data_IF_341168756598
#
_entry.id   IF_341168756598
#
_cell.length_a   1.000
_cell.length_b   1.000
_cell.length_c   1.000
_cell.angle_alpha   90.00
_cell.angle_beta   90.00
_cell.angle_gamma   90.00
#
_symmetry.space_group_name_H-M   'P 1'
#
loop_
_entity.id
_entity.type
_entity.pdbx_description
1 polymer ?
#
# COMPACT_ATOMS: atom_id res chain seq x y z
N UNK A 1 -39.92 0.80 14.01
CA UNK A 1 -40.67 -0.19 12.61
C UNK A 1 -39.07 -0.39 11.42
N UNK A 2 -38.37 -0.85 11.86
CA UNK A 2 -36.92 -1.44 10.92
C UNK A 2 -37.12 -2.82 10.96
N UNK A 3 -38.10 -3.57 11.31
CA UNK A 3 -38.50 -5.05 11.93
C UNK A 3 -39.36 -5.07 10.52
N UNK A 4 -40.36 -4.15 10.61
CA UNK A 4 -41.55 -4.45 8.81
C UNK A 4 -40.68 -4.29 8.06
N UNK A 5 -39.57 -3.25 7.63
CA UNK A 5 -38.96 -3.07 6.68
C UNK A 5 -38.65 -4.41 5.77
N UNK A 6 -37.74 -5.23 6.59
CA UNK A 6 -37.06 -6.27 5.91
C UNK A 6 -37.85 -7.51 5.26
N UNK A 7 -37.23 -7.56 3.84
CA UNK A 7 -37.85 -8.58 2.86
C UNK A 7 -38.10 -9.98 3.26
N UNK A 8 -37.72 -10.36 4.77
CA UNK A 8 -38.28 -11.62 5.34
C UNK A 8 -39.33 -11.62 6.17
N UNK A 9 -39.79 -10.58 6.63
CA UNK A 9 -41.00 -9.79 7.63
C UNK A 9 -42.09 -11.14 6.60
N UNK A 10 -43.11 -11.63 7.96
CA UNK A 10 -43.77 -12.46 7.77
C UNK A 10 -45.35 -11.55 8.07
N UNK A 11 -45.63 -11.77 9.18
CA UNK A 11 -46.13 -10.80 10.26
C UNK A 11 -45.78 -10.45 11.43
N UNK A 12 -46.59 -9.46 12.09
CA UNK A 12 -46.34 -9.28 13.65
C UNK A 12 -47.73 -9.44 14.99
N UNK A 13 -47.20 -9.75 16.05
CA UNK A 13 -48.28 -10.15 16.77
C UNK A 13 -47.89 -9.41 18.44
N UNK A 14 -49.50 -8.21 18.57
CA UNK A 14 -49.13 -7.37 19.21
C UNK A 14 -49.93 -7.96 20.38
N UNK A 15 -48.51 -7.97 21.50
CA UNK A 15 -49.18 -9.20 22.99
C UNK A 15 -49.63 -7.25 23.73
N UNK A 16 -49.35 -6.12 24.14
CA UNK A 16 -50.28 -4.98 24.52
C UNK A 16 -49.42 -3.59 23.87
N UNK A 17 -49.24 -3.22 24.31
CA UNK A 17 -48.84 -1.19 23.83
C UNK A 17 -47.49 -1.50 23.98
N UNK A 18 -46.79 -2.41 24.75
CA UNK A 18 -45.43 -2.34 24.74
C UNK A 18 -44.49 -3.20 24.47
N UNK A 19 -45.25 -4.04 23.83
CA UNK A 19 -44.62 -5.29 23.28
C UNK A 19 -45.35 -6.23 22.21
N UNK A 20 -44.32 -6.37 20.90
CA UNK A 20 -44.86 -6.87 19.81
C UNK A 20 -43.61 -7.56 19.34
N UNK A 21 -44.17 -8.75 18.87
CA UNK A 21 -43.61 -9.45 18.43
C UNK A 21 -43.67 -9.78 16.78
N UNK A 22 -42.01 -9.74 15.78
CA UNK A 22 -42.14 -9.46 14.76
C UNK A 22 -42.06 -11.22 14.37
N UNK A 23 -42.35 -11.60 13.48
CA UNK A 23 -41.83 -13.06 12.96
C UNK A 23 -41.10 -13.02 11.16
N UNK A 24 -40.13 -13.43 10.95
CA UNK A 24 -39.73 -13.42 10.01
C UNK A 24 -39.60 -15.17 9.43
N UNK A 25 -39.66 -15.13 8.16
CA UNK A 25 -39.21 -16.30 7.22
C UNK A 25 -37.86 -16.35 7.81
N UNK A 26 -37.37 -17.78 7.71
CA UNK A 26 -35.68 -17.81 6.80
C UNK A 26 -35.44 -18.07 5.57
N UNK A 27 -34.23 -16.79 5.41
CA UNK A 27 -33.47 -16.76 4.38
C UNK A 27 -32.94 -18.33 3.99
N UNK A 28 -33.42 -18.48 2.92
CA UNK A 28 -32.83 -19.36 1.93
C UNK A 28 -31.64 -19.11 1.42
N UNK A 29 -30.42 -18.74 1.58
CA UNK A 29 -29.18 -18.35 0.90
C UNK A 29 -28.69 -19.80 0.36
N UNK A 30 -28.54 -19.51 -0.98
CA UNK A 30 -27.72 -20.32 -2.21
C UNK A 30 -26.31 -20.29 -2.41
N UNK A 31 -25.54 -20.85 -1.98
CA UNK A 31 -24.15 -20.68 -2.39
C UNK A 31 -24.01 -21.11 -3.61
N UNK A 32 -23.97 -20.70 -4.41
CA UNK A 32 -24.44 -21.05 -6.20
C UNK A 32 -23.34 -19.78 -7.48
N UNK A 33 -22.23 -19.23 -6.44
CA UNK A 33 -21.41 -18.47 -6.77
C UNK A 33 -19.82 -18.91 -6.23
N UNK A 34 -19.02 -19.25 -7.02
CA UNK A 34 -17.48 -19.56 -6.98
C UNK A 34 -16.71 -19.17 -6.38
N UNK A 35 -17.46 -18.70 -4.95
CA UNK A 35 -16.40 -17.61 -4.05
C UNK A 35 -15.08 -18.52 -3.43
N UNK A 36 -14.90 -19.58 -2.87
CA UNK A 36 -14.27 -20.48 -3.09
C UNK A 36 -12.92 -20.62 -3.95
N UNK A 37 -13.18 -20.42 -4.78
CA UNK A 37 -12.44 -20.66 -5.93
C UNK A 37 -11.63 -18.73 -6.00
N UNK A 38 -11.91 -17.93 -5.60
CA UNK A 38 -11.60 -16.37 -5.42
C UNK A 38 -10.59 -17.02 -4.32
N UNK A 39 -10.89 -17.66 -2.77
CA UNK A 39 -10.25 -17.46 -1.96
C UNK A 39 -8.95 -18.27 -2.25
N UNK A 40 -8.70 -19.35 -2.93
CA UNK A 40 -7.68 -20.19 -3.23
C UNK A 40 -7.22 -19.66 -4.22
N UNK A 41 -6.92 -18.54 -4.97
CA UNK A 41 -6.53 -17.66 -5.87
C UNK A 41 -5.53 -17.13 -4.78
N UNK A 42 -6.22 -15.87 -4.23
CA UNK A 42 -5.51 -15.33 -2.98
C UNK A 42 -4.61 -15.51 -2.08
N UNK A 43 -5.02 -16.79 -1.38
CA UNK A 43 -3.92 -17.74 -0.93
C UNK A 43 -2.93 -18.41 -1.75
N UNK A 44 -3.06 -18.44 -3.08
CA UNK A 44 -2.18 -18.89 -3.88
C UNK A 44 -1.47 -17.58 -4.08
N UNK A 45 -1.83 -16.42 -4.63
CA UNK A 45 -1.21 -15.64 -4.60
C UNK A 45 0.14 -14.75 -3.34
N UNK A 46 -0.47 -15.25 -1.93
CA UNK A 46 0.15 -14.88 -0.85
C UNK A 46 1.03 -15.67 -0.51
N UNK A 47 1.07 -17.39 -0.89
CA UNK A 47 2.23 -18.26 -1.42
C UNK A 47 3.32 -17.82 -2.20
N UNK A 48 2.91 -17.30 -2.67
CA UNK A 48 4.28 -17.02 -4.14
C UNK A 48 4.80 -15.87 -3.99
N UNK A 49 3.99 -14.72 -2.98
CA UNK A 49 5.35 -13.62 -2.60
C UNK A 49 5.80 -14.36 -0.96
N UNK A 50 5.12 -14.61 -0.23
CA UNK A 50 6.02 -15.21 0.99
C UNK A 50 6.81 -15.93 0.33
N UNK A 51 6.80 -17.44 -0.63
CA UNK A 51 7.80 -18.05 -1.26
C UNK A 51 9.06 -17.35 -1.65
N UNK A 52 8.61 -16.29 -2.12
CA UNK A 52 9.79 -15.85 -3.11
C UNK A 52 10.55 -14.72 -1.93
N UNK A 53 9.96 -14.34 -0.84
CA UNK A 53 10.86 -13.91 -0.17
C UNK A 53 11.46 -14.41 0.76
N UNK A 54 10.87 -16.04 1.60
CA UNK A 54 11.42 -16.56 2.22
C UNK A 54 12.40 -17.47 1.81
N UNK A 55 12.07 -17.85 0.45
CA UNK A 55 12.99 -18.99 0.06
C UNK A 55 13.67 -18.86 -1.13
N UNK A 56 14.19 -17.40 -1.86
CA UNK A 56 14.93 -16.86 -2.79
C UNK A 56 15.44 -15.63 -2.25
N UNK A 57 14.44 -14.34 -2.10
CA UNK A 57 15.63 -13.36 -1.40
C UNK A 57 15.65 -13.00 0.24
N UNK A 58 15.17 -13.93 0.84
CA UNK A 58 15.93 -14.29 2.15
C UNK A 58 17.29 -14.93 2.30
N UNK A 59 17.23 -15.91 1.42
CA UNK A 59 18.13 -17.26 1.46
C UNK A 59 19.56 -16.40 0.68
N UNK A 60 19.14 -15.56 -0.62
CA UNK A 60 20.31 -14.99 -1.01
C UNK A 60 20.85 -13.94 -0.19
N UNK A 61 19.93 -13.18 0.17
CA UNK A 61 20.49 -11.80 1.11
C UNK A 61 21.34 -11.83 2.59
N UNK A 62 20.86 -12.96 2.78
CA UNK A 62 21.39 -13.92 4.37
C UNK A 62 21.45 -12.75 5.10
N UNK A 63 20.72 -13.26 6.58
CA UNK A 63 20.72 -13.06 8.00
C UNK A 63 19.32 -11.64 7.43
N UNK A 64 18.98 -11.01 8.33
CA UNK A 64 17.79 -10.10 8.62
C UNK A 64 18.46 -8.57 8.32
N UNK A 65 19.95 -8.48 8.61
CA UNK A 65 20.86 -7.34 8.94
C UNK A 65 20.53 -6.90 7.32
N UNK A 66 20.86 -7.68 6.59
CA UNK A 66 21.09 -7.30 5.03
C UNK A 66 20.01 -7.22 4.05
N UNK A 67 18.70 -7.49 4.43
CA UNK A 67 17.36 -7.95 4.41
C UNK A 67 16.28 -7.49 4.84
N UNK A 68 16.03 -6.07 4.78
CA UNK A 68 14.59 -5.62 5.63
C UNK A 68 13.64 -5.24 4.54
N UNK A 69 12.21 -5.80 5.03
CA UNK A 69 10.94 -5.11 4.45
C UNK A 69 10.74 -4.38 5.10
N UNK A 70 10.50 -2.64 4.19
CA UNK A 70 10.17 -1.48 4.87
C UNK A 70 8.70 -1.05 4.47
N UNK A 71 7.99 -2.34 3.39
CA UNK A 71 6.77 -1.84 2.98
C UNK A 71 6.62 -3.05 1.91
N UNK A 72 4.84 -3.89 2.11
CA UNK A 72 4.66 -4.46 1.07
C UNK A 72 2.94 -4.18 1.04
N UNK A 73 3.23 -4.17 -0.21
CA UNK A 73 1.18 -4.57 -1.27
C UNK A 73 0.97 -5.82 -1.45
N UNK A 74 0.23 -6.14 -2.33
CA UNK A 74 -0.58 -7.19 -3.02
C UNK A 74 0.49 -7.64 -3.40
N UNK A 75 1.20 -7.15 -4.32
CA UNK A 75 2.28 -8.32 -5.08
C UNK A 75 3.33 -7.24 -5.43
N UNK A 76 3.95 -6.46 -4.11
CA UNK A 76 4.90 -5.72 -4.05
C UNK A 76 5.98 -5.42 -2.78
N UNK A 77 7.03 -5.27 -2.89
CA UNK A 77 7.84 -4.98 -1.61
C UNK A 77 9.01 -3.87 -1.76
N UNK A 78 8.93 -3.06 -1.21
CA UNK A 78 9.78 -2.26 -0.60
C UNK A 78 11.37 -2.45 0.22
N UNK A 79 12.26 -3.28 -0.11
CA UNK A 79 13.54 -3.57 0.24
C UNK A 79 14.28 -2.74 0.84
N UNK A 80 14.73 -2.76 2.14
CA UNK A 80 16.12 -2.13 2.34
C UNK A 80 17.56 -3.30 2.25
N UNK A 81 18.27 -2.81 1.65
CA UNK A 81 19.01 -4.42 1.02
C UNK A 81 20.37 -3.51 1.29
N UNK A 82 21.51 -4.44 2.19
CA UNK A 82 22.78 -4.02 2.58
C UNK A 82 23.68 -4.95 1.76
N UNK A 83 23.99 -4.14 0.52
CA UNK A 83 24.73 -5.23 -0.38
C UNK A 83 25.76 -3.75 -0.81
N UNK A 84 27.23 -4.55 -1.19
CA UNK A 84 28.28 -3.87 -2.09
C UNK A 84 28.19 -3.81 -3.40
N UNK A 85 26.75 -4.55 -4.22
CA UNK A 85 27.02 -4.65 -5.37
C UNK A 85 25.57 -4.83 -5.91
N UNK A 86 24.34 -3.97 -5.91
CA UNK A 86 23.32 -4.88 -6.11
C UNK A 86 23.40 -4.72 -7.20
N UNK A 87 23.76 -4.37 -8.21
CA UNK A 87 23.18 -4.86 -9.64
C UNK A 87 23.94 -6.22 -10.30
N UNK A 88 24.90 -6.78 -9.85
CA UNK A 88 25.41 -8.20 -9.56
C UNK A 88 24.50 -8.62 -8.79
N UNK A 89 23.94 -8.69 -7.84
CA UNK A 89 22.92 -9.31 -6.87
C UNK A 89 21.94 -9.30 -7.78
N UNK A 90 21.27 -8.26 -8.45
CA UNK A 90 20.08 -8.41 -9.68
C UNK A 90 20.59 -9.25 -10.61
N UNK A 91 21.63 -9.58 -11.10
CA UNK A 91 22.48 -10.01 -12.32
C UNK A 91 22.15 -11.49 -12.06
N UNK A 92 22.35 -11.88 -10.63
CA UNK A 92 22.34 -13.28 -10.48
C UNK A 92 21.03 -13.86 -9.98
N UNK A 93 20.15 -12.79 -9.97
CA UNK A 93 18.64 -13.28 -9.69
C UNK A 93 17.66 -13.13 -11.03
N UNK A 94 18.54 -12.59 -11.92
CA UNK A 94 18.12 -12.24 -13.51
C UNK A 94 16.71 -13.37 -13.86
N UNK A 95 16.80 -14.43 -13.70
CA UNK A 95 15.83 -16.01 -13.63
C UNK A 95 14.21 -15.20 -13.24
N UNK A 96 14.43 -14.37 -11.96
CA UNK A 96 13.09 -14.22 -12.00
C UNK A 96 12.87 -13.02 -11.61
N UNK A 97 13.40 -11.89 -12.58
CA UNK A 97 13.07 -10.74 -12.68
C UNK A 97 12.58 -10.06 -14.26
N UNK A 98 11.70 -9.08 -14.37
CA UNK A 98 11.38 -8.19 -15.61
C UNK A 98 12.40 -7.35 -15.76
N UNK A 99 13.50 -6.93 -15.85
CA UNK A 99 14.13 -5.80 -16.48
C UNK A 99 14.02 -4.97 -17.30
N UNK A 100 12.90 -5.20 -18.37
CA UNK A 100 12.62 -4.12 -19.80
C UNK A 100 12.25 -3.18 -19.93
N UNK A 101 12.00 -3.05 -18.41
CA UNK A 101 11.81 -1.22 -17.95
C UNK A 101 13.05 -0.76 -17.50
N UNK A 102 14.97 -1.26 -17.87
CA UNK A 102 15.75 -0.23 -17.98
C UNK A 102 16.00 0.17 -18.82
N UNK A 103 17.29 1.19 -19.17
CA UNK A 103 17.52 1.79 -20.45
C UNK A 103 18.31 0.56 -21.39
N UNK A 104 17.74 0.57 -22.50
CA UNK A 104 18.32 -0.21 -23.48
C UNK A 104 20.07 -0.33 -23.49
N UNK A 105 20.93 0.80 -22.86
CA UNK A 105 22.03 0.67 -22.93
C UNK A 105 22.46 0.01 -21.31
N UNK A 106 21.58 -0.25 -21.04
CA UNK A 106 22.01 -1.00 -18.89
C UNK A 106 22.39 -2.53 -19.17
N UNK A 107 23.19 -2.95 -18.69
CA UNK A 107 23.98 -4.28 -18.99
C UNK A 107 22.65 -5.56 -18.25
N UNK A 108 22.13 -4.56 -17.27
CA UNK A 108 20.84 -5.88 -17.19
C UNK A 108 19.30 -5.62 -17.65
N UNK A 109 19.85 -4.67 -19.21
CA UNK A 109 18.46 -4.60 -19.79
C UNK A 109 18.21 -5.88 -20.22
N UNK A 110 16.73 -6.75 -20.71
CA UNK A 110 15.81 -7.96 -21.14
C UNK A 110 14.86 -7.98 -21.19
N UNK A 111 14.51 -8.40 -22.44
CA UNK A 111 13.04 -8.22 -22.80
C UNK A 111 12.78 -9.59 -22.40
N UNK A 112 13.03 -10.80 -22.61
CA UNK A 112 12.76 -12.40 -21.95
C UNK A 112 11.80 -12.24 -21.27
N UNK A 113 11.70 -11.92 -20.52
CA UNK A 113 10.76 -11.45 -19.23
C UNK A 113 9.60 -10.76 -19.45
N UNK A 114 9.51 -9.75 -20.03
CA UNK A 114 8.83 -8.59 -20.22
C UNK A 114 7.39 -9.27 -19.92
N UNK A 115 6.49 -8.78 -18.78
CA UNK A 115 5.57 -9.23 -18.44
C UNK A 115 4.92 -10.54 -17.84
N UNK A 116 5.83 -11.39 -18.11
CA UNK A 116 5.66 -12.69 -17.81
C UNK A 116 5.14 -12.86 -16.43
N UNK A 117 4.10 -14.15 -16.26
CA UNK A 117 3.63 -14.27 -14.93
C UNK A 117 4.70 -14.85 -13.62
N UNK A 118 4.68 -14.28 -12.78
CA UNK A 118 5.48 -14.65 -11.38
C UNK A 118 7.12 -14.12 -11.84
N UNK A 119 7.50 -13.57 -12.47
CA UNK A 119 8.53 -12.13 -12.56
C UNK A 119 8.45 -11.42 -12.01
N UNK A 120 9.39 -10.62 -11.22
CA UNK A 120 9.45 -9.52 -10.11
C UNK A 120 9.78 -8.41 -11.31
N UNK A 121 9.14 -7.08 -11.38
CA UNK A 121 9.35 -6.10 -11.99
C UNK A 121 10.58 -5.19 -11.15
N UNK A 122 11.20 -4.73 -11.57
CA UNK A 122 12.29 -3.79 -10.49
C UNK A 122 11.52 -2.62 -11.08
N UNK A 123 10.44 -1.31 -10.30
CA UNK A 123 9.54 -0.78 -10.30
C UNK A 123 10.46 0.82 -10.62
N UNK A 124 11.43 1.19 -10.19
CA UNK A 124 12.34 2.55 -10.40
C UNK A 124 13.16 2.36 -11.55
N UNK A 125 13.06 1.65 -12.37
CA UNK A 125 14.09 1.67 -13.61
C UNK A 125 15.84 1.48 -12.48
N UNK A 126 15.84 1.02 -11.44
CA UNK A 126 17.55 1.12 -10.53
C UNK A 126 17.29 2.70 -10.46
N UNK A 127 16.55 3.56 -10.25
CA UNK A 127 17.28 4.73 -9.33
C UNK A 127 17.01 4.42 -7.99
N UNK A 128 17.78 4.92 -7.01
CA UNK A 128 18.31 4.91 -5.76
C UNK A 128 17.17 5.29 -4.97
N UNK A 129 16.36 5.29 -4.10
CA UNK A 129 15.57 5.38 -3.37
C UNK A 129 16.06 5.85 -2.42
N UNK A 130 15.97 7.26 -2.13
CA UNK A 130 16.64 8.26 -0.99
C UNK A 130 15.96 7.96 0.46
N UNK A 131 14.75 8.08 0.39
CA UNK A 131 13.73 8.32 1.48
C UNK A 131 12.58 7.53 1.49
N UNK A 132 11.53 6.71 2.41
CA UNK A 132 10.20 6.63 2.46
C UNK A 132 9.57 7.29 3.56
N UNK A 133 8.14 7.68 3.07
CA UNK A 133 7.38 7.96 4.36
C UNK A 133 5.96 6.69 4.43
N UNK A 134 5.99 6.32 5.39
CA UNK A 134 4.56 5.63 5.11
C UNK A 134 3.75 5.80 6.33
N UNK A 135 2.34 5.89 5.32
CA UNK A 135 1.29 6.48 7.48
C UNK A 135 0.41 5.15 7.40
N UNK A 136 0.38 4.63 6.30
CA UNK A 136 -0.57 3.26 6.73
C UNK A 136 -0.60 2.62 4.93
N UNK A 137 -1.85 1.62 5.09
CA UNK A 137 -1.79 0.74 4.31
C UNK A 137 -2.17 1.81 2.47
N UNK A 138 -1.35 1.54 1.71
CA UNK A 138 -1.79 2.56 0.52
C UNK A 138 -1.54 3.50 0.52
N UNK A 139 -0.92 4.23 1.53
CA UNK A 139 -0.89 5.77 1.63
C UNK A 139 1.02 5.63 2.21
N UNK A 140 1.92 6.17 1.50
CA UNK A 140 3.22 6.22 1.40
C UNK A 140 3.63 7.32 0.44
N UNK A 141 4.71 7.65 0.18
CA UNK A 141 5.83 8.65 -0.21
C UNK A 141 7.07 7.92 -0.35
N UNK A 142 7.47 7.95 -1.61
CA UNK A 142 8.96 7.25 -2.26
C UNK A 142 9.53 8.46 -2.41
N UNK A 143 10.58 8.98 -2.33
CA UNK A 143 11.62 9.76 -3.06
C UNK A 143 12.98 9.19 -3.82
N UNK A 144 12.78 9.12 -4.94
CA UNK A 144 13.85 8.81 -5.48
C UNK A 144 15.01 9.79 -6.45
N UNK A 145 16.02 9.72 -6.28
CA UNK A 145 17.36 10.44 -6.76
C UNK A 145 17.94 10.13 -7.98
N UNK A 146 18.10 11.27 -8.55
CA UNK A 146 18.90 10.97 -9.91
C UNK A 146 20.58 10.53 -9.28
N UNK A 147 21.33 9.58 -10.03
CA UNK A 147 22.53 8.68 -9.83
C UNK A 147 23.74 9.75 -9.76
N UNK A 148 23.60 11.22 -10.41
CA UNK A 148 24.23 12.36 -10.28
C UNK A 148 24.62 12.63 -8.81
N UNK A 149 23.71 12.83 -8.22
CA UNK A 149 23.57 13.11 -7.16
C UNK A 149 23.92 13.01 -5.69
N UNK A 150 24.59 11.58 -5.71
CA UNK A 150 25.20 10.84 -4.25
C UNK A 150 26.30 9.97 -4.58
N UNK A 151 26.93 10.22 -5.69
CA UNK A 151 28.38 9.35 -6.57
C UNK A 151 27.73 7.84 -6.61
N UNK A 152 26.75 7.56 -7.35
CA UNK A 152 27.47 6.77 -8.24
C UNK A 152 27.32 6.84 -9.73
N UNK A 153 28.07 7.30 -10.47
CA UNK A 153 27.61 7.55 -11.87
C UNK A 153 27.64 6.01 -12.73
N UNK A 154 26.66 6.18 -13.80
CA UNK A 154 26.07 4.79 -14.61
C UNK A 154 26.05 5.87 -16.58
N UNK A 155 26.94 5.18 -17.02
CA UNK A 155 26.84 5.99 -18.14
C UNK A 155 25.44 5.64 -18.49
N UNK A 156 24.44 6.56 -19.65
CA UNK A 156 23.32 6.27 -20.36
C UNK A 156 22.41 5.89 -19.58
N UNK A 157 22.05 6.44 -18.43
CA UNK A 157 20.87 6.52 -17.68
C UNK A 157 20.12 7.89 -17.46
N UNK A 158 20.72 9.17 -17.77
CA UNK A 158 20.02 10.21 -17.48
C UNK A 158 19.61 11.31 -18.67
N UNK A 159 19.60 10.73 -20.22
CA UNK A 159 19.61 11.88 -20.73
C UNK A 159 18.07 12.01 -20.98
N UNK A 160 17.28 11.66 -20.64
CA UNK A 160 15.94 12.11 -21.64
C UNK A 160 14.78 11.73 -20.33
N UNK A 161 14.39 12.05 -19.02
CA UNK A 161 13.20 12.61 -18.25
C UNK A 161 13.11 14.07 -18.17
N UNK A 162 12.00 14.53 -18.40
CA UNK A 162 11.45 16.18 -18.30
C UNK A 162 10.75 16.68 -17.16
N UNK A 163 10.39 15.47 -16.64
CA UNK A 163 9.93 15.98 -14.55
C UNK A 163 10.64 16.20 -14.11
N UNK A 164 11.41 17.25 -13.77
CA UNK A 164 12.34 17.70 -12.76
C UNK A 164 12.23 19.02 -12.76
N UNK A 165 11.87 19.13 -11.58
CA UNK A 165 11.55 20.09 -10.49
C UNK A 165 12.53 20.72 -10.01
N UNK A 166 12.83 21.93 -10.02
CA UNK A 166 14.31 22.17 -9.35
C UNK A 166 14.35 23.56 -8.59
N UNK A 167 14.87 24.01 -7.69
CA UNK A 167 15.60 25.21 -7.09
C UNK A 167 17.01 24.93 -6.17
N UNK A 168 17.42 25.99 -7.26
CA UNK A 168 18.82 26.45 -6.61
C UNK A 168 20.19 25.12 -5.47
N UNK A 169 21.03 24.59 -5.92
CA UNK A 169 21.91 23.54 -5.09
C UNK A 169 21.65 22.83 -4.61
N UNK A 170 19.92 22.12 -5.06
CA UNK A 170 19.40 21.31 -4.38
C UNK A 170 19.38 19.88 -5.27
N UNK A 171 19.56 18.89 -4.61
CA UNK A 171 19.70 17.40 -5.19
C UNK A 171 18.22 17.63 -5.91
N UNK A 172 17.66 16.96 -7.12
CA UNK A 172 16.86 16.85 -7.76
C UNK A 172 16.30 15.17 -7.60
N UNK A 173 15.08 15.32 -6.85
CA UNK A 173 14.32 13.90 -6.83
C UNK A 173 12.61 13.79 -7.38
N UNK A 174 12.63 12.93 -7.45
CA UNK A 174 11.25 12.59 -8.01
C UNK A 174 10.28 11.71 -6.92
N UNK A 175 9.15 12.38 -6.85
CA UNK A 175 8.35 11.66 -5.65
C UNK A 175 7.06 11.08 -6.38
N UNK A 176 7.13 9.64 -6.12
CA UNK A 176 5.85 8.83 -5.91
C UNK A 176 4.97 9.06 -4.98
N UNK A 177 3.75 9.61 -5.49
CA UNK A 177 2.50 9.21 -3.68
C UNK A 177 1.63 8.54 -4.34
N UNK A 178 1.79 7.85 -3.16
CA UNK A 178 0.34 6.81 -3.20
C UNK A 178 -0.73 7.27 -2.10
N UNK A 179 -1.38 7.51 -2.51
CA UNK A 179 -2.60 7.66 -1.39
C UNK A 179 -4.17 7.52 -1.84
N UNK A 180 -4.37 6.53 -1.26
CA UNK A 180 -6.03 5.84 -1.30
C UNK A 180 -7.11 6.33 -0.95
N UNK A 181 -7.99 6.92 -1.93
CA UNK A 181 -8.90 7.40 -1.40
C UNK A 181 -9.33 9.03 -1.94
N UNK A 182 -8.03 9.40 -2.18
CA UNK A 182 -7.85 10.47 -2.63
C UNK A 182 -7.75 10.76 -4.42
N UNK A 183 -8.48 11.81 -4.85
CA UNK A 183 -8.08 11.69 -6.36
C UNK A 183 -7.23 12.49 -6.68
N UNK A 184 -6.92 11.59 -8.16
CA UNK A 184 -5.59 12.36 -8.64
C UNK A 184 -5.89 14.24 -8.99
N UNK A 185 -6.56 14.84 -8.72
CA UNK A 185 -6.40 16.24 -8.91
C UNK A 185 -5.82 16.57 -7.52
N UNK A 186 -6.66 16.64 -6.35
CA UNK A 186 -6.71 17.14 -5.13
C UNK A 186 -4.58 16.28 -4.61
N UNK A 187 -4.38 15.15 -5.42
CA UNK A 187 -3.58 14.72 -5.00
C UNK A 187 -2.31 15.73 -5.30
N UNK A 188 -2.49 16.53 -6.55
CA UNK A 188 -1.25 17.76 -7.21
C UNK A 188 -0.77 18.28 -5.95
N UNK A 189 -1.34 18.42 -5.32
CA UNK A 189 -0.85 19.69 -3.93
C UNK A 189 -0.37 18.87 -2.81
N UNK A 190 -0.10 17.13 -2.71
CA UNK A 190 0.56 16.81 -1.55
C UNK A 190 1.65 16.80 -2.19
N UNK A 191 2.99 16.96 -1.38
CA UNK A 191 4.23 16.59 -1.18
C UNK A 191 4.88 15.53 -0.17
N UNK A 192 6.20 15.13 -0.65
CA UNK A 192 6.48 14.44 0.49
C UNK A 192 6.74 15.04 1.72
N UNK A 193 7.16 16.49 1.93
CA UNK A 193 7.18 16.98 3.12
C UNK A 193 5.79 16.81 4.18
N UNK A 194 4.65 16.87 3.17
CA UNK A 194 3.27 16.42 3.97
C UNK A 194 3.55 15.60 4.86
N UNK A 195 3.88 14.44 4.25
CA UNK A 195 4.11 12.86 4.95
C UNK A 195 4.91 12.84 5.79
N UNK A 196 6.13 13.40 5.88
CA UNK A 196 7.17 13.71 6.97
C UNK A 196 6.45 14.57 8.29
N UNK A 197 5.93 15.47 7.66
CA UNK A 197 5.36 16.73 8.87
C UNK A 197 3.97 15.98 9.38
N UNK A 198 3.31 14.99 8.87
CA UNK A 198 2.07 13.91 9.37
C UNK A 198 2.84 12.89 10.35
N UNK A 199 3.88 12.36 9.85
CA UNK A 199 4.59 11.72 10.83
C UNK A 199 5.11 11.95 11.76
N UNK A 200 5.94 13.15 11.70
CA UNK A 200 6.64 13.93 12.60
C UNK A 200 5.57 14.37 14.07
N UNK A 201 5.16 15.60 13.20
CA UNK A 201 4.36 16.25 13.73
C UNK A 201 3.00 16.09 14.37
N UNK A 202 2.63 15.10 13.72
CA UNK A 202 1.15 14.60 13.79
C UNK A 202 -0.03 15.11 13.55
N UNK A 203 0.38 15.99 12.30
CA UNK A 203 -0.40 16.99 11.72
C UNK A 203 -1.11 16.53 10.75
N UNK A 204 -2.52 16.67 10.76
CA UNK A 204 -3.31 15.56 9.32
C UNK A 204 -3.48 16.77 8.43
N UNK A 205 -3.33 16.00 7.23
CA UNK A 205 -3.57 17.00 5.77
C UNK A 205 -5.50 16.87 5.53
N UNK A 206 -5.93 17.67 5.42
CA UNK A 206 -7.34 17.32 4.75
C UNK A 206 -7.41 18.28 3.30
N UNK A 207 -8.07 17.83 2.14
CA UNK A 207 -7.62 18.17 0.92
C UNK A 207 -9.62 18.16 0.66
N UNK A 208 -9.72 18.73 -0.52
CA UNK A 208 -11.11 18.99 -1.09
C UNK A 208 -10.84 18.33 -2.13
N UNK A 209 -12.02 17.18 -2.43
CA UNK A 209 -12.37 16.68 -3.66
C UNK A 209 -13.68 16.48 -4.43
N UNK A 210 -13.94 17.42 -5.94
CA UNK A 210 -14.47 17.18 -6.45
C UNK A 210 -15.61 16.45 -7.09
N UNK A 211 -16.46 15.94 -6.84
CA UNK A 211 -17.19 14.81 -7.40
C UNK A 211 -18.69 14.78 -7.72
N UNK A 212 -18.63 14.53 -8.88
CA UNK A 212 -20.26 14.06 -9.67
C UNK A 212 -20.66 12.86 -8.71
N UNK A 213 -21.56 12.97 -8.03
CA UNK A 213 -22.61 11.94 -6.96
C UNK A 213 -24.06 12.28 -7.87
N UNK A 214 -24.27 10.65 -7.92
CA UNK A 214 -25.98 10.39 -8.46
C UNK A 214 -26.43 10.14 -6.85
N UNK A 215 -27.45 10.63 -6.58
CA UNK A 215 -28.45 10.82 -5.67
C UNK A 215 -29.96 10.60 -5.84
N UNK A 216 -30.73 9.10 -5.72
CA UNK A 216 -31.98 9.20 -6.13
C UNK A 216 -32.57 9.31 -7.60
N UNK A 217 -31.36 8.68 -8.57
CA UNK A 217 -31.35 9.32 -10.07
C UNK A 217 -31.21 11.38 -10.25
N UNK A 218 -30.78 11.71 -9.60
CA UNK A 218 -30.67 13.30 -9.28
C UNK A 218 -28.52 13.27 -9.64
N UNK A 219 -28.35 13.91 -10.59
CA UNK A 219 -26.73 14.34 -10.50
C UNK A 219 -26.97 15.82 -9.92
N UNK A 220 -25.45 15.59 -9.06
CA UNK A 220 -25.25 16.79 -8.24
C UNK A 220 -23.66 16.81 -8.51
N UNK A 221 -23.17 18.10 -8.51
CA UNK A 221 -21.48 18.46 -8.24
C UNK A 221 -21.74 18.61 -6.65
N UNK A 222 -20.70 17.80 -6.11
CA UNK A 222 -20.66 17.70 -4.22
C UNK A 222 -18.78 17.94 -4.27
N UNK A 223 -18.65 18.78 -3.55
CA UNK A 223 -17.44 19.19 -2.20
C UNK A 223 -17.42 18.06 -1.55
N UNK A 224 -16.36 17.25 -1.65
CA UNK A 224 -16.31 16.36 -0.15
C UNK A 224 -14.42 16.98 0.09
N UNK A 225 -14.49 17.50 1.83
CA UNK A 225 -13.74 17.55 2.54
C UNK A 225 -13.40 15.86 2.86
N UNK A 226 -11.82 15.93 2.71
CA UNK A 226 -11.40 14.36 3.32
C UNK A 226 -10.43 14.78 3.41
N UNK A 227 -9.95 13.76 5.06
CA UNK A 227 -8.89 14.11 5.41
C UNK A 227 -7.69 12.96 4.52
N UNK A 228 -6.69 13.43 3.61
CA UNK A 228 -5.78 12.83 2.96
C UNK A 228 -4.70 12.17 3.98
N UNK A 229 -4.15 12.54 4.47
CA UNK A 229 -3.10 12.60 5.52
C UNK A 229 -3.20 12.22 7.14
N UNK A 230 -2.94 11.27 7.53
CA UNK A 230 -2.99 11.27 9.10
C UNK A 230 -2.36 10.39 9.61
N UNK A 231 -1.82 10.77 10.98
CA UNK A 231 -0.59 9.75 11.68
C UNK A 231 -1.09 8.51 12.45
N UNK A 232 -2.84 8.72 13.28
CA UNK A 232 -2.31 7.76 13.84
C UNK A 232 -3.37 6.49 12.22
N UNK A 233 -3.65 5.58 12.69
CA UNK A 233 -3.79 4.49 11.74
C UNK A 233 -4.83 3.89 12.63
N UNK A 234 -6.16 4.55 11.99
CA UNK A 234 -7.88 3.95 12.51
C UNK A 234 -8.10 2.88 12.14
N UNK A 235 -7.53 1.63 12.30
CA UNK A 235 -7.38 0.42 11.95
C UNK A 235 -7.00 -0.43 13.27
N UNK A 236 -6.13 0.13 14.19
CA UNK A 236 -5.35 -0.33 14.96
C UNK A 236 -5.47 0.80 16.28
N UNK A 237 -5.40 0.07 17.56
CA UNK A 237 -5.06 0.95 19.00
C UNK A 237 -3.59 1.08 18.67
N UNK A 238 -3.15 1.80 19.58
CA UNK A 238 -1.55 1.83 20.04
C UNK A 238 -1.97 0.93 21.31
N UNK A 239 -0.77 0.45 22.01
CA UNK A 239 -0.45 0.01 23.40
C UNK A 239 0.21 1.11 23.78
N UNK A 240 0.26 1.01 25.35
CA UNK A 240 0.67 1.73 26.29
C UNK A 240 1.92 2.28 25.79
N UNK A 241 2.65 1.12 25.29
CA UNK A 241 4.33 1.08 25.10
C UNK A 241 4.79 2.20 24.06
N UNK A 242 3.55 2.69 23.25
CA UNK A 242 3.90 3.38 21.85
C UNK A 242 4.30 2.86 21.11
N UNK A 243 4.97 2.10 20.87
CA UNK A 243 5.56 1.09 19.77
C UNK A 243 4.60 0.31 18.77
N UNK A 244 3.66 -0.77 19.91
CA UNK A 244 3.05 -1.74 19.51
C UNK A 244 1.73 -1.18 19.18
N UNK A 245 0.79 -2.44 18.22
CA UNK A 245 -0.58 -1.36 18.07
C UNK A 245 -0.94 -2.97 17.21
N UNK A 246 -2.56 -2.90 17.97
CA UNK A 246 -3.57 -4.04 17.70
C UNK A 246 -4.70 -3.85 17.05
N UNK A 247 -5.43 -4.65 15.95
CA UNK A 247 -6.39 -4.66 15.35
C UNK A 247 -7.88 -4.11 16.48
N UNK A 248 -8.55 -3.58 16.20
CA UNK A 248 -9.60 -3.41 17.04
C UNK A 248 -10.49 -4.61 17.37
N UNK A 249 -10.37 -5.64 16.88
CA UNK A 249 -11.14 -7.11 17.01
C UNK A 249 -10.87 -7.33 17.65
N UNK A 250 -9.31 -7.79 18.34
CA UNK A 250 -8.61 -8.29 19.19
C UNK A 250 -8.83 -7.87 20.53
N UNK A 251 -9.31 -9.08 21.56
CA UNK A 251 -9.59 -8.55 22.87
C UNK A 251 -8.72 -8.04 23.65
N UNK A 252 -9.49 -7.25 24.48
CA UNK A 252 -8.47 -5.74 25.38
C UNK A 252 -7.52 -6.35 26.28
N UNK A 253 -8.09 -7.77 26.38
CA UNK A 253 -7.48 -7.83 27.97
C UNK A 253 -5.53 -8.80 27.65
N UNK A 254 -4.76 -8.79 26.89
CA UNK A 254 -3.30 -8.87 26.13
C UNK A 254 -2.77 -8.15 26.60
N UNK A 255 -2.23 -7.43 27.75
CA UNK A 255 -0.73 -6.52 28.16
C UNK A 255 0.37 -6.61 27.25
N UNK A 256 1.41 -5.24 26.66
CA UNK A 256 2.13 -5.59 26.17
C UNK A 256 3.41 -6.38 26.90
N UNK A 257 3.71 -7.39 26.05
CA UNK A 257 4.77 -8.61 26.58
C UNK A 257 5.87 -7.92 26.20
N UNK A 258 6.50 -6.70 27.61
CA UNK A 258 7.50 -5.63 27.54
C UNK A 258 9.04 -6.77 26.73
N UNK A 259 9.08 -8.06 26.56
CA UNK A 259 10.39 -8.20 26.90
C UNK A 259 10.64 -7.68 24.98
N UNK A 260 9.75 -7.45 24.03
CA UNK A 260 10.02 -7.13 22.93
C UNK A 260 10.53 -5.43 22.32
N UNK A 261 10.51 -4.86 23.46
CA UNK A 261 10.50 -3.23 23.24
C UNK A 261 12.08 -2.66 24.14
N UNK A 262 12.86 -3.08 23.24
CA UNK A 262 14.34 -2.67 22.90
C UNK A 262 15.08 -3.17 21.04
#
# INVERSE_FOLDING_TARGET
MQAVSKKVYKRQTIINEELVIVMHGKSLVYYDKPYYIGFSILEISKYIMYYYYYNVLKKYFGNYTHLQVLYSDTDSYILKIKTPNLEEDLRNLKQTFDFSNLNKTHPLYDVSNKAKLFYFKEEFSLLPILRMVSLGSKVYCVETVCCHQYEYHKQNYCENNTDYRGDNKNFLFSEKIVLKGISKVSRKDITFQDYLSCLTNQICKKVLDYRIQSRKQELASTLVKKTALASFCDKRFLLDCGIHSRPYSDNKETNCIARECI
#
